data_IF_396940545293
#
_entry.id   IF_396940545293
#
_cell.length_a   1.000
_cell.length_b   1.000
_cell.length_c   1.000
_cell.angle_alpha   90.00
_cell.angle_beta   90.00
_cell.angle_gamma   90.00
#
_symmetry.space_group_name_H-M   'P 1'
#
loop_
_entity.id
_entity.type
_entity.pdbx_description
1 polymer ?
#
# COMPACT_ATOMS: atom_id res chain seq x y z
N UNK A 1 11.00 -15.77 -7.72
CA UNK A 1 9.82 -14.96 -8.38
C UNK A 1 9.00 -14.84 -7.22
N UNK A 2 8.78 -13.26 -7.33
CA UNK A 2 7.70 -12.25 -6.25
C UNK A 2 6.69 -13.11 -6.25
N UNK A 3 5.82 -13.52 -4.75
CA UNK A 3 4.50 -13.42 -4.80
C UNK A 3 3.84 -13.37 -5.01
N UNK A 4 2.31 -13.15 -5.91
CA UNK A 4 1.04 -12.53 -5.79
C UNK A 4 0.41 -12.41 -4.46
N UNK A 5 0.61 -11.47 -3.64
CA UNK A 5 -0.14 -11.43 -2.48
C UNK A 5 -0.35 -9.53 -2.72
N UNK A 6 -1.59 -9.57 -1.25
CA UNK A 6 -2.14 -8.16 -1.03
C UNK A 6 -1.32 -7.72 0.18
N UNK A 7 -0.54 -8.26 0.81
CA UNK A 7 0.24 -7.55 1.67
C UNK A 7 1.57 -7.20 1.51
N UNK A 8 1.44 -6.05 0.41
CA UNK A 8 2.37 -5.56 -0.19
C UNK A 8 3.32 -4.34 0.71
N UNK A 9 2.90 -3.65 1.75
CA UNK A 9 3.30 -2.81 2.55
C UNK A 9 3.96 -3.37 3.96
N UNK A 10 3.97 -4.43 4.25
CA UNK A 10 4.03 -5.13 5.21
C UNK A 10 5.13 -6.19 4.61
N UNK A 11 5.71 -6.26 3.71
CA UNK A 11 6.40 -7.01 3.26
C UNK A 11 7.71 -5.96 2.58
N UNK A 12 7.07 -4.68 1.80
CA UNK A 12 8.60 -3.29 1.73
C UNK A 12 8.95 -3.10 3.24
N UNK A 13 8.47 -2.83 4.27
CA UNK A 13 8.47 -2.85 5.93
C UNK A 13 9.60 -3.63 6.46
N UNK A 14 9.18 -5.00 6.56
CA UNK A 14 9.98 -6.34 6.71
C UNK A 14 11.25 -5.82 5.55
N UNK A 15 11.41 -5.69 4.38
CA UNK A 15 12.66 -5.41 3.71
C UNK A 15 13.26 -4.37 3.79
N UNK A 16 12.87 -2.84 4.51
CA UNK A 16 13.77 -2.04 4.74
C UNK A 16 14.41 -1.97 5.62
N UNK A 17 13.90 -2.93 7.14
CA UNK A 17 14.00 -3.16 8.58
C UNK A 17 15.28 -4.14 8.24
N UNK A 18 15.65 -4.92 7.18
CA UNK A 18 17.36 -5.37 6.91
C UNK A 18 17.82 -4.68 6.23
N UNK A 19 18.34 -3.10 6.02
CA UNK A 19 18.82 -2.56 5.23
C UNK A 19 19.14 -2.61 3.65
N UNK A 20 17.57 -3.67 2.89
CA UNK A 20 18.21 -3.27 1.58
C UNK A 20 17.57 -2.59 0.72
N UNK A 21 18.01 -1.60 0.92
CA UNK A 21 17.10 -0.36 0.49
C UNK A 21 18.40 1.08 0.49
N UNK A 22 18.39 2.18 -0.59
CA UNK A 22 18.79 3.06 -0.51
C UNK A 22 19.19 4.34 0.52
N UNK A 23 19.86 4.10 1.58
CA UNK A 23 19.19 5.11 2.83
C UNK A 23 18.74 6.72 2.17
N UNK A 24 19.28 6.99 1.24
CA UNK A 24 18.62 8.35 0.75
C UNK A 24 16.43 8.16 0.37
N UNK A 25 16.47 7.01 0.08
CA UNK A 25 14.91 6.37 -0.34
C UNK A 25 14.16 5.88 0.91
N UNK A 26 14.70 5.72 1.84
CA UNK A 26 14.02 4.64 3.05
C UNK A 26 12.87 5.92 3.85
N UNK A 27 13.68 6.98 3.73
CA UNK A 27 11.90 7.61 4.36
C UNK A 27 10.85 7.60 3.07
N UNK A 28 10.99 8.10 2.31
CA UNK A 28 9.74 8.13 0.98
C UNK A 28 9.42 6.16 0.88
N UNK A 29 10.38 4.95 0.87
CA UNK A 29 10.05 3.92 1.09
C UNK A 29 8.98 3.23 2.13
N UNK A 30 9.36 3.91 3.42
CA UNK A 30 8.87 3.69 4.50
C UNK A 30 7.77 4.22 4.53
N UNK A 31 7.55 5.26 4.08
CA UNK A 31 6.12 5.82 4.08
C UNK A 31 5.20 5.35 3.07
N UNK A 32 5.52 4.82 1.81
CA UNK A 32 4.91 4.26 0.68
C UNK A 32 4.39 2.62 1.41
N UNK A 33 5.78 2.11 2.12
CA UNK A 33 4.72 1.18 2.81
C UNK A 33 4.10 1.41 4.01
N UNK A 34 3.87 2.13 4.49
CA UNK A 34 3.33 2.43 5.28
C UNK A 34 1.55 2.88 4.77
N UNK A 35 1.88 4.08 3.77
CA UNK A 35 0.22 3.79 3.09
C UNK A 35 0.01 2.38 2.52
N UNK A 36 0.72 1.71 1.97
CA UNK A 36 0.49 0.19 1.80
C UNK A 36 -0.39 -0.49 2.25
N UNK A 37 0.29 -0.59 3.31
CA UNK A 37 0.00 -1.57 4.80
C UNK A 37 -1.32 -1.16 5.44
N UNK A 38 -1.78 -0.06 5.62
CA UNK A 38 -2.73 0.76 5.59
C UNK A 38 -4.18 0.20 4.69
N UNK A 39 -4.21 0.36 3.40
CA UNK A 39 -5.30 0.10 2.46
C UNK A 39 -5.16 -1.43 2.11
N UNK A 40 -4.31 -2.32 2.62
CA UNK A 40 -4.63 -4.09 2.98
C UNK A 40 -5.48 -4.74 2.52
N UNK A 41 -6.27 -3.94 4.37
CA UNK A 41 -7.55 -4.84 4.77
C UNK A 41 -8.47 -4.75 3.76
N UNK A 42 -8.75 -3.22 3.05
CA UNK A 42 -9.72 -2.92 2.01
C UNK A 42 -9.43 -4.11 0.93
N UNK A 43 -8.88 -4.00 0.41
CA UNK A 43 -8.86 -5.71 -0.60
C UNK A 43 -10.02 -6.47 -0.05
N UNK A 44 -10.50 -6.93 0.64
CA UNK A 44 -11.59 -7.54 1.51
C UNK A 44 -12.76 -6.94 2.18
N UNK A 45 -12.46 -5.75 2.49
CA UNK A 45 -13.69 -5.17 2.95
C UNK A 45 -14.60 -4.58 2.30
N UNK A 46 -13.88 -3.82 1.32
CA UNK A 46 -14.52 -3.43 -0.08
C UNK A 46 -15.32 -4.32 -1.00
N UNK A 47 -15.23 -5.57 -0.91
CA UNK A 47 -15.57 -6.48 -1.79
C UNK A 47 -17.26 -7.35 -0.85
N UNK A 48 -17.06 -7.97 0.12
CA UNK A 48 -17.68 -8.90 0.55
C UNK A 48 -17.88 -8.37 1.60
N UNK A 49 -19.39 -8.55 1.72
CA UNK A 49 -20.19 -8.41 3.31
C UNK A 49 -19.69 -9.36 4.24
N UNK A 50 -19.85 -9.37 5.44
CA UNK A 50 -19.66 -9.44 6.24
C UNK A 50 -20.08 -9.31 7.90
N UNK A 51 -19.69 -10.11 9.10
CA UNK A 51 -20.78 -9.79 10.53
C UNK A 51 -19.10 -9.21 10.85
N UNK A 52 -19.50 -8.20 11.55
CA UNK A 52 -18.98 -7.48 12.55
C UNK A 52 -18.79 -7.76 14.24
N UNK A 53 -17.81 -7.76 14.96
CA UNK A 53 -18.24 -8.31 16.34
C UNK A 53 -18.96 -7.72 16.96
N UNK A 54 -20.47 -7.09 16.40
CA UNK A 54 -21.01 -6.65 16.99
C UNK A 54 -22.90 -7.13 17.11
N UNK A 55 -22.61 -8.57 15.51
CA UNK A 55 -23.61 -8.68 14.95
C UNK A 55 -24.11 -7.83 14.15
N UNK A 56 -23.61 -7.24 13.75
CA UNK A 56 -24.00 -6.01 12.86
C UNK A 56 -23.31 -6.43 11.65
N UNK A 57 -24.25 -6.56 10.34
CA UNK A 57 -23.96 -7.01 8.74
C UNK A 57 -23.29 -5.54 8.11
N UNK A 58 -21.79 -5.82 7.88
CA UNK A 58 -21.09 -4.96 6.98
C UNK A 58 -21.72 -5.01 5.61
N UNK A 59 -21.91 -4.47 5.02
CA UNK A 59 -22.04 -3.99 3.53
C UNK A 59 -21.67 -3.21 3.10
N UNK A 60 -20.55 -3.26 2.24
CA UNK A 60 -19.43 -2.66 2.21
C UNK A 60 -19.96 -1.36 0.86
N UNK A 61 -20.92 -1.49 -0.06
CA UNK A 61 -21.76 -0.54 -0.56
C UNK A 61 -22.43 0.61 0.30
N UNK A 62 -22.78 0.03 1.62
CA UNK A 62 -23.30 1.10 2.50
C UNK A 62 -22.12 1.60 3.51
N UNK A 63 -20.90 0.96 3.46
CA UNK A 63 -20.19 1.37 4.36
C UNK A 63 -18.82 2.36 4.02
N UNK A 64 -18.56 2.26 2.93
CA UNK A 64 -18.15 3.49 1.93
C UNK A 64 -18.68 4.59 1.55
N UNK A 65 -17.50 5.77 1.35
CA UNK A 65 -18.09 7.06 1.51
C UNK A 65 -17.36 7.54 0.07
N UNK A 66 -17.77 8.70 -0.46
CA UNK A 66 -17.42 9.56 -1.49
C UNK A 66 -15.57 9.97 -0.53
N UNK A 67 -15.86 10.07 0.87
CA UNK A 67 -14.39 10.57 1.04
C UNK A 67 -13.40 9.60 1.05
N UNK A 68 -14.17 8.37 1.36
CA UNK A 68 -13.11 7.33 1.73
C UNK A 68 -12.39 6.85 0.27
N UNK A 69 -13.25 6.98 -0.96
CA UNK A 69 -13.06 6.88 -2.63
C UNK A 69 -11.63 7.50 -2.82
N UNK A 70 -11.76 8.92 -1.90
CA UNK A 70 -10.95 10.06 -2.59
C UNK A 70 -10.01 9.89 -1.63
N UNK A 71 -9.58 9.82 -0.59
CA UNK A 71 -8.94 9.59 0.21
C UNK A 71 -7.62 8.28 -0.16
N UNK A 72 -7.95 7.11 -0.34
CA UNK A 72 -7.50 6.02 -1.16
C UNK A 72 -7.13 5.84 -2.38
N UNK A 73 -7.98 6.86 -3.18
CA UNK A 73 -7.23 7.45 -4.48
C UNK A 73 -6.17 8.13 -4.36
N UNK A 74 -6.21 9.17 -3.68
CA UNK A 74 -5.07 10.91 -3.15
C UNK A 74 -3.79 9.24 -2.30
N UNK A 75 -4.01 8.58 -1.83
CA UNK A 75 -2.65 7.54 -1.06
C UNK A 75 -2.39 6.51 -2.06
N UNK A 76 -2.85 6.17 -2.99
CA UNK A 76 -2.52 5.15 -4.04
C UNK A 76 -1.83 5.74 -5.50
N UNK A 77 -2.32 7.30 -5.59
CA UNK A 77 -1.27 8.06 -6.42
C UNK A 77 0.14 8.34 -6.03
N UNK A 78 -0.35 8.78 -4.68
CA UNK A 78 1.28 9.62 -3.66
C UNK A 78 2.36 7.78 -4.36
N UNK A 79 1.86 6.95 -3.51
CA UNK A 79 2.51 5.32 -3.02
C UNK A 79 3.45 4.82 -5.16
N UNK A 80 2.14 5.41 -5.62
CA UNK A 80 2.24 5.23 -7.44
C UNK A 80 3.32 5.88 -7.89
N UNK A 81 3.32 7.60 -7.62
CA UNK A 81 3.97 8.37 -7.68
C UNK A 81 5.87 7.92 -7.11
N UNK A 82 6.32 7.35 -6.01
CA UNK A 82 7.36 7.33 -4.88
C UNK A 82 7.88 6.02 -5.80
N UNK A 83 6.90 4.65 -6.59
CA UNK A 83 7.37 4.06 -6.72
C UNK A 83 7.87 4.36 -7.88
N UNK A 84 7.10 4.64 -9.24
CA UNK A 84 8.13 5.45 -9.85
C UNK A 84 9.13 5.91 -10.03
N UNK A 85 9.22 6.90 -9.48
CA UNK A 85 10.65 7.57 -9.13
C UNK A 85 11.69 7.25 -8.65
N UNK A 86 11.27 5.94 -7.84
CA UNK A 86 12.11 4.70 -7.16
C UNK A 86 12.98 3.98 -8.44
N UNK A 87 11.89 3.37 -8.98
CA UNK A 87 12.30 2.49 -10.22
C UNK A 87 12.82 3.12 -11.11
N UNK A 88 12.51 4.53 -11.98
CA UNK A 88 13.27 4.96 -12.87
C UNK A 88 14.87 5.50 -12.05
N UNK A 89 14.78 6.08 -10.86
CA UNK A 89 16.45 5.82 -10.59
C UNK A 89 17.12 5.04 -10.42
N UNK A 90 16.58 3.67 -9.39
CA UNK A 90 16.90 2.66 -9.38
C UNK A 90 18.20 1.93 -10.64
N UNK A 91 17.29 2.01 -11.77
CA UNK A 91 17.37 1.24 -13.44
C UNK A 91 18.38 3.01 -13.75
N UNK A 92 18.02 3.72 -13.72
CA UNK A 92 18.95 4.39 -14.51
C UNK A 92 20.23 4.47 -13.79
N UNK A 93 20.76 4.55 -12.72
CA UNK A 93 22.22 4.04 -11.75
C UNK A 93 22.37 2.91 -12.29
N UNK A 94 21.94 2.16 -12.67
CA UNK A 94 22.32 0.18 -13.51
C UNK A 94 23.03 0.46 -15.17
N UNK A 95 23.04 1.48 -15.68
CA UNK A 95 23.27 1.61 -17.08
C UNK A 95 24.38 3.02 -17.46
N UNK A 96 24.65 2.77 -15.86
CA UNK A 96 26.65 3.67 -15.94
C UNK A 96 27.53 2.46 -15.51
#
# INVERSE_FOLDING_TARGET
>A
MFPRTHSVGEILIRTLDKGESPARWQPDLLEAAMLSARMEPEVSLSRYPGMTGDDRLWIPSEEYKREDADEACQQATRVAAMARAFVAEWFAAASE
#
